data_IF_116812373752
#
_entry.id   IF_116812373752
#
_cell.length_a   1.000
_cell.length_b   1.000
_cell.length_c   1.000
_cell.angle_alpha   90.00
_cell.angle_beta   90.00
_cell.angle_gamma   90.00
#
_symmetry.space_group_name_H-M   'P 1'
#
loop_
_entity.id
_entity.type
_entity.pdbx_description
1 polymer ?
#
# COMPACT_ATOMS: atom_id res chain seq x y z
N UNK A 1 49.22 -19.14 -7.78
CA UNK A 1 47.58 -20.23 -7.89
C UNK A 1 46.65 -19.53 -7.09
N UNK A 2 47.58 -19.57 -6.25
CA UNK A 2 46.30 -18.85 -4.44
C UNK A 2 45.85 -17.66 -5.08
N UNK A 3 46.36 -16.55 -5.60
CA UNK A 3 45.70 -15.21 -6.15
C UNK A 3 44.29 -15.75 -7.45
N UNK A 4 44.56 -16.83 -8.02
CA UNK A 4 43.41 -16.90 -9.02
C UNK A 4 42.16 -17.56 -8.22
N UNK A 5 42.53 -18.20 -7.20
CA UNK A 5 41.15 -18.97 -6.35
C UNK A 5 40.99 -18.07 -5.61
N UNK A 6 41.39 -16.97 -5.05
CA UNK A 6 40.54 -16.00 -4.30
C UNK A 6 39.79 -14.98 -5.18
N UNK A 7 40.63 -14.63 -6.48
CA UNK A 7 39.41 -13.87 -7.50
C UNK A 7 38.42 -14.79 -7.98
N UNK A 8 38.44 -15.85 -8.42
CA UNK A 8 37.39 -16.94 -8.20
C UNK A 8 36.43 -17.12 -7.08
N UNK A 9 36.88 -17.78 -5.33
CA UNK A 9 36.11 -17.67 -4.67
C UNK A 9 34.99 -15.86 -4.55
N UNK A 10 35.69 -14.92 -5.29
CA UNK A 10 35.50 -13.58 -4.96
C UNK A 10 34.05 -13.55 -6.02
N UNK A 11 34.62 -14.26 -7.25
CA UNK A 11 33.04 -14.00 -8.10
C UNK A 11 32.34 -14.94 -7.50
N UNK A 12 32.12 -16.27 -7.55
CA UNK A 12 31.13 -16.97 -6.85
C UNK A 12 30.62 -16.27 -6.01
N UNK A 13 31.02 -15.26 -5.20
CA UNK A 13 30.20 -15.12 -3.84
C UNK A 13 29.16 -13.79 -4.60
N UNK A 14 29.99 -13.18 -5.77
CA UNK A 14 28.84 -11.49 -5.84
C UNK A 14 27.87 -12.69 -7.19
N UNK A 15 28.20 -13.34 -7.92
CA UNK A 15 26.89 -14.09 -8.54
C UNK A 15 25.95 -14.47 -7.74
N UNK A 16 26.47 -15.18 -6.17
CA UNK A 16 25.70 -15.98 -5.38
C UNK A 16 24.02 -14.78 -4.88
N UNK A 17 25.12 -13.78 -4.26
CA UNK A 17 24.23 -12.34 -3.97
C UNK A 17 23.07 -11.77 -4.91
N UNK A 18 23.79 -11.80 -5.97
CA UNK A 18 23.32 -11.75 -7.48
C UNK A 18 21.77 -12.64 -7.51
N UNK A 19 21.71 -13.09 -7.43
CA UNK A 19 20.61 -14.22 -7.24
C UNK A 19 19.55 -14.07 -6.11
N UNK A 20 20.23 -13.61 -5.18
CA UNK A 20 19.15 -13.30 -3.89
C UNK A 20 17.80 -12.13 -3.73
N UNK A 21 18.57 -11.25 -5.25
CA UNK A 21 17.87 -9.95 -5.05
C UNK A 21 16.91 -10.51 -6.04
N UNK A 22 16.96 -11.41 -6.72
CA UNK A 22 15.87 -11.94 -7.86
C UNK A 22 14.66 -12.97 -7.44
N UNK A 23 14.23 -12.55 -6.25
CA UNK A 23 13.11 -13.12 -5.87
C UNK A 23 11.43 -12.89 -7.14
N UNK A 24 11.11 -13.70 -7.78
CA UNK A 24 10.49 -13.71 -8.82
C UNK A 24 8.91 -13.15 -7.93
N UNK A 25 8.30 -12.39 -8.37
CA UNK A 25 7.14 -11.73 -7.80
C UNK A 25 6.34 -12.90 -8.37
N UNK A 26 6.07 -14.01 -7.85
CA UNK A 26 4.72 -14.40 -7.98
C UNK A 26 3.50 -13.52 -7.26
N UNK A 27 2.86 -13.24 -8.30
CA UNK A 27 1.71 -11.70 -7.70
C UNK A 27 1.09 -12.59 -6.77
N UNK A 28 1.47 -12.66 -5.65
CA UNK A 28 0.24 -12.84 -4.32
C UNK A 28 0.29 -11.40 -4.63
N UNK A 29 -0.89 -10.75 -4.96
CA UNK A 29 -1.38 -9.71 -4.59
C UNK A 29 -1.90 -9.57 -2.90
N UNK A 30 -2.05 -8.99 -2.22
CA UNK A 30 -2.15 -9.19 -0.93
C UNK A 30 -3.81 -8.58 -1.02
N UNK A 31 -4.43 -8.00 0.52
CA UNK A 31 -5.40 -8.07 0.59
C UNK A 31 -6.15 -6.95 -0.27
N UNK A 32 -5.59 -5.81 -0.65
CA UNK A 32 -5.76 -4.96 -1.46
C UNK A 32 -5.62 -5.54 -3.43
N UNK A 33 -5.48 -6.38 -3.54
CA UNK A 33 -5.40 -7.11 -5.04
C UNK A 33 -3.83 -6.23 -5.53
N UNK A 34 -4.17 -5.81 -6.61
CA UNK A 34 -3.00 -5.41 -7.37
C UNK A 34 -2.22 -3.94 -6.64
N UNK A 35 -2.97 -2.84 -6.15
CA UNK A 35 -2.67 -2.33 -4.72
C UNK A 35 -1.70 -2.44 -3.67
N UNK A 36 -1.00 -1.63 -4.05
CA UNK A 36 -0.08 -1.35 -2.32
C UNK A 36 -0.88 -0.51 -1.46
N UNK A 37 -0.91 -0.61 -0.07
CA UNK A 37 -1.90 0.33 0.67
C UNK A 37 -1.45 1.22 0.68
N UNK A 38 -0.22 1.95 0.04
CA UNK A 38 0.05 3.67 -0.18
C UNK A 38 -0.64 4.01 -1.51
N UNK A 39 -0.85 2.78 -2.44
CA UNK A 39 -1.31 3.20 -3.66
C UNK A 39 -2.62 3.33 -3.62
N UNK A 40 -3.50 2.60 -2.64
CA UNK A 40 -4.99 2.28 -2.56
C UNK A 40 -5.41 4.05 -2.18
N UNK A 41 -4.56 4.16 -1.23
CA UNK A 41 -4.74 5.65 -0.98
C UNK A 41 -4.28 6.88 -1.63
N UNK A 42 -3.48 6.87 -2.80
CA UNK A 42 -3.10 7.88 -3.99
C UNK A 42 -4.00 7.28 -5.09
N UNK A 43 -4.40 6.81 -5.50
CA UNK A 43 -5.04 5.84 -6.97
C UNK A 43 -6.11 5.65 -6.68
N UNK A 44 -6.77 4.65 -5.74
CA UNK A 44 -8.56 4.26 -5.88
C UNK A 44 -9.01 5.00 -4.92
N UNK A 45 -8.58 5.49 -3.88
CA UNK A 45 -9.31 6.98 -2.97
C UNK A 45 -8.59 7.83 -3.02
N UNK A 46 -8.54 8.64 -4.16
CA UNK A 46 -7.64 10.18 -4.25
C UNK A 46 -9.14 10.98 -4.16
N UNK A 47 -10.18 10.53 -4.91
CA UNK A 47 -11.15 12.01 -4.40
C UNK A 47 -11.57 11.62 -2.97
N UNK A 48 -11.28 11.00 -2.02
CA UNK A 48 -11.36 11.33 -0.58
C UNK A 48 -10.25 11.83 0.27
N UNK A 49 -9.22 12.73 -0.84
CA UNK A 49 -8.11 13.21 -0.10
C UNK A 49 -8.43 14.33 0.67
N UNK A 50 -8.82 14.98 -0.11
CA UNK A 50 -9.94 16.46 0.66
C UNK A 50 -10.48 15.67 1.90
N UNK A 51 -11.25 14.94 1.93
CA UNK A 51 -12.01 14.61 3.48
C UNK A 51 -11.42 13.98 4.06
N UNK A 52 -10.22 13.37 3.78
CA UNK A 52 -9.49 12.69 4.67
C UNK A 52 -8.42 13.10 5.29
N UNK A 53 -8.01 14.65 4.93
CA UNK A 53 -7.27 15.77 5.42
C UNK A 53 -8.08 16.63 6.52
N UNK A 54 -9.53 16.59 6.52
CA UNK A 54 -10.63 17.56 7.38
C UNK A 54 -11.70 16.91 7.40
N UNK A 55 -11.99 16.98 8.68
CA UNK A 55 -13.28 16.54 9.22
C UNK A 55 -14.14 17.39 7.99
N UNK A 56 -14.42 18.56 8.19
CA UNK A 56 -15.21 19.43 7.73
C UNK A 56 -15.30 20.25 6.51
N UNK A 57 -14.53 19.54 5.48
CA UNK A 57 -14.37 19.48 4.15
C UNK A 57 -15.35 17.97 4.21
N UNK A 58 -16.46 18.32 2.88
CA UNK A 58 -17.39 17.58 2.36
C UNK A 58 -16.75 16.32 1.60
N UNK A 59 -17.49 15.17 1.68
CA UNK A 59 -17.17 14.24 0.84
C UNK A 59 -17.65 14.15 -0.19
N UNK A 60 -16.69 13.77 -1.51
CA UNK A 60 -17.43 13.50 -2.63
C UNK A 60 -18.05 12.38 -2.83
N UNK A 61 -19.17 12.68 -3.97
CA UNK A 61 -20.01 11.18 -4.09
C UNK A 61 -18.93 9.49 -4.76
N UNK A 62 -17.62 10.22 -5.41
CA UNK A 62 -17.14 9.64 -6.50
C UNK A 62 -16.04 8.66 -5.19
N UNK A 63 -15.65 9.67 -3.69
CA UNK A 63 -14.75 9.00 -3.08
C UNK A 63 -15.87 7.90 -2.07
N UNK A 64 -16.96 8.39 -2.07
CA UNK A 64 -18.26 7.02 -1.12
C UNK A 64 -17.85 5.91 -2.44
N UNK A 65 -18.41 6.17 -3.45
CA UNK A 65 -18.52 5.06 -4.66
C UNK A 65 -16.81 4.37 -4.93
N UNK A 66 -15.71 4.61 -4.69
CA UNK A 66 -14.65 4.37 -4.56
C UNK A 66 -14.17 3.50 -3.67
N UNK A 67 -14.38 4.06 -2.38
CA UNK A 67 -14.67 2.97 -1.03
C UNK A 67 -15.53 2.22 -0.38
N UNK A 68 -16.76 2.46 -1.48
CA UNK A 68 -17.68 1.07 -1.78
C UNK A 68 -16.84 0.02 -1.96
N UNK A 69 -15.98 -0.12 -3.13
CA UNK A 69 -15.26 -1.32 -3.79
C UNK A 69 -13.71 -1.70 -3.06
N UNK A 70 -13.51 -1.08 -2.00
CA UNK A 70 -12.97 -1.50 -1.40
C UNK A 70 -13.43 -2.53 -0.24
N UNK A 71 -12.47 -3.40 -0.31
CA UNK A 71 -12.64 -4.89 0.93
C UNK A 71 -12.32 -4.55 2.39
N UNK A 72 -13.24 -5.16 3.06
CA UNK A 72 -12.72 -4.83 4.42
C UNK A 72 -11.11 -5.20 4.79
N UNK A 73 -10.52 -6.89 4.33
CA UNK A 73 -9.52 -6.49 4.62
C UNK A 73 -8.35 -6.16 4.22
N UNK A 74 -8.70 -5.64 2.80
CA UNK A 74 -8.00 -4.33 2.18
C UNK A 74 -7.96 -2.73 3.45
N UNK A 75 -9.42 -2.75 3.52
CA UNK A 75 -8.67 -1.25 4.49
C UNK A 75 -8.34 -1.34 6.23
N UNK A 76 -8.52 -2.79 6.23
CA UNK A 76 -7.75 -3.16 7.82
C UNK A 76 -6.21 -3.45 7.31
N UNK A 77 -5.77 -3.43 6.34
CA UNK A 77 -4.15 -3.62 6.02
C UNK A 77 -3.93 -1.70 5.39
N UNK A 78 -4.73 -1.35 5.45
CA UNK A 78 -4.29 -0.22 5.15
C UNK A 78 -4.19 0.61 6.25
N UNK A 79 -4.96 0.64 7.19
CA UNK A 79 -5.12 1.19 8.42
C UNK A 79 -3.69 0.86 9.46
N UNK A 80 -3.45 -0.65 9.50
CA UNK A 80 -2.37 -1.21 9.93
C UNK A 80 -1.07 -0.83 9.53
N UNK A 81 -0.93 -0.70 8.15
CA UNK A 81 0.12 0.06 8.06
C UNK A 81 0.42 2.02 8.01
N UNK A 82 1.68 1.71 7.91
CA UNK A 82 2.49 3.40 7.33
C UNK A 82 1.90 4.26 6.48
N UNK A 83 0.89 3.76 5.25
CA UNK A 83 0.36 4.35 4.08
C UNK A 83 -0.12 5.64 4.70
N UNK A 84 -0.60 6.01 5.62
CA UNK A 84 -0.90 7.09 6.03
C UNK A 84 -0.27 8.23 6.04
N UNK A 85 0.77 8.35 7.31
CA UNK A 85 2.21 8.89 7.18
C UNK A 85 2.96 9.11 6.22
N UNK A 86 2.71 8.17 5.06
CA UNK A 86 3.46 8.32 4.20
C UNK A 86 2.88 9.17 2.64
N UNK A 87 1.43 9.23 3.28
CA UNK A 87 0.61 10.25 2.22
C UNK A 87 0.18 11.93 3.42
N UNK A 88 0.70 11.87 4.33
CA UNK A 88 0.41 13.00 5.24
C UNK A 88 -0.89 13.31 5.67
N UNK A 89 -1.74 12.01 5.85
CA UNK A 89 -3.16 11.76 6.55
C UNK A 89 -3.15 11.13 8.20
N UNK A 90 -4.07 11.97 8.59
CA UNK A 90 -4.46 11.55 9.53
C UNK A 90 -5.13 10.35 9.98
N UNK A 91 -4.82 9.63 10.38
CA UNK A 91 -6.11 8.06 10.39
C UNK A 91 -7.39 8.62 11.23
N UNK A 92 -7.28 9.44 12.08
CA UNK A 92 -7.92 10.10 12.71
C UNK A 92 -9.13 10.59 12.33
N UNK A 93 -8.89 11.38 11.36
CA UNK A 93 -9.61 11.68 10.73
C UNK A 93 -10.44 10.88 9.13
N UNK A 94 -9.20 10.60 9.01
CA UNK A 94 -9.82 9.42 7.64
C UNK A 94 -10.80 8.15 7.41
N UNK A 95 -10.83 7.60 9.42
CA UNK A 95 -11.74 6.97 9.83
C UNK A 95 -13.22 7.33 10.03
N UNK A 96 -13.13 8.58 9.99
CA UNK A 96 -15.01 9.17 9.65
C UNK A 96 -15.20 8.56 8.21
N UNK A 97 -14.76 8.98 6.87
CA UNK A 97 -15.23 8.80 5.81
C UNK A 97 -16.27 7.68 5.86
N UNK A 98 -16.38 6.45 5.82
CA UNK A 98 -16.92 5.62 5.74
C UNK A 98 -18.65 5.94 6.59
N UNK A 99 -18.58 6.78 8.03
CA UNK A 99 -19.74 7.20 8.43
C UNK A 99 -20.36 8.11 7.66
N UNK A 100 -19.84 9.09 6.82
CA UNK A 100 -20.02 10.33 6.35
C UNK A 100 -20.51 9.48 4.55
N UNK A 101 -19.76 8.98 4.42
CA UNK A 101 -20.87 8.17 3.10
C UNK A 101 -21.81 7.54 3.57
N UNK A 102 -22.63 6.94 4.53
CA UNK A 102 -23.87 6.24 5.02
C UNK A 102 -23.91 4.95 4.07
N UNK A 103 -22.22 4.34 4.43
CA UNK A 103 -22.31 2.73 4.22
C UNK A 103 -22.97 2.09 5.37
N UNK A 104 -23.82 0.80 5.60
CA UNK A 104 -23.18 -0.32 6.31
C UNK A 104 -22.73 -1.36 5.22
N UNK A 105 -21.65 -1.87 5.61
CA UNK A 105 -21.37 -3.22 5.00
C UNK A 105 -20.57 -4.29 5.99
N UNK A 106 -21.46 -5.61 5.95
CA UNK A 106 -21.00 -6.40 7.07
C UNK A 106 -20.23 -6.15 7.72
#
# INVERSE_FOLDING_TARGET
MSKFVGLLLLLLITVAIAEYDHHPEHEKHGPCGKFSTQRMLTHKLRHCEKAARSIRAPVSSQCCKDLAKVSIPCLHAVFSSDAFKKVGVDPKIAITIPHRCHFAKP
#
